data_IF_066495850648
#
_entry.id   IF_066495850648
#
_cell.length_a   1.000
_cell.length_b   1.000
_cell.length_c   1.000
_cell.angle_alpha   90.00
_cell.angle_beta   90.00
_cell.angle_gamma   90.00
#
_symmetry.space_group_name_H-M   'P 1'
#
loop_
_entity.id
_entity.type
_entity.pdbx_description
1 polymer ?
#
# COMPACT_ATOMS: atom_id res chain seq x y z
N UNK A 1 3.03 2.23 -12.99
CA UNK A 1 3.52 2.67 -11.73
C UNK A 1 5.19 1.92 -12.18
N UNK A 2 6.61 3.12 -11.17
CA UNK A 2 7.54 2.18 -11.41
C UNK A 2 7.44 0.98 -10.64
N UNK A 3 8.51 -0.14 -10.73
CA UNK A 3 9.06 -0.93 -10.06
C UNK A 3 9.38 0.10 -8.34
N UNK A 4 9.15 -0.72 -7.20
CA UNK A 4 9.57 0.08 -6.27
C UNK A 4 10.99 -0.94 -5.84
N UNK A 5 12.59 0.26 -6.12
CA UNK A 5 13.58 -0.73 -6.09
C UNK A 5 14.30 -0.61 -5.17
N UNK A 6 15.00 -1.55 -4.69
CA UNK A 6 15.36 -1.23 -3.15
C UNK A 6 16.90 -2.19 -3.59
N UNK A 7 17.38 -2.41 -4.51
CA UNK A 7 18.53 -3.19 -4.78
C UNK A 7 19.58 -2.61 -4.46
N UNK A 8 19.83 -1.07 -3.95
CA UNK A 8 20.82 -0.53 -3.54
C UNK A 8 21.32 -0.45 -2.26
N UNK A 9 19.97 -1.29 -1.29
CA UNK A 9 19.96 -1.24 0.18
C UNK A 9 19.14 -0.03 0.94
N UNK A 10 18.67 0.83 -0.02
CA UNK A 10 17.87 2.51 0.52
C UNK A 10 16.59 1.99 0.66
N UNK A 11 16.02 1.89 1.96
CA UNK A 11 15.03 1.58 2.44
C UNK A 11 14.54 0.46 2.41
N UNK A 12 13.25 -0.20 3.26
CA UNK A 12 13.08 -1.51 3.45
C UNK A 12 11.47 -1.95 3.35
N UNK A 13 11.43 -3.08 3.22
CA UNK A 13 9.64 -3.32 2.84
C UNK A 13 9.53 -4.40 4.15
N UNK A 14 8.55 -4.03 4.68
CA UNK A 14 7.85 -4.84 5.66
C UNK A 14 6.87 -5.20 5.34
N UNK A 15 5.83 -6.53 5.65
CA UNK A 15 4.57 -7.15 5.53
C UNK A 15 3.94 -7.86 7.04
N UNK A 16 2.61 -7.91 7.01
CA UNK A 16 2.01 -8.77 8.50
C UNK A 16 0.80 -8.78 7.28
N UNK A 17 0.82 -10.64 7.66
CA UNK A 17 -0.55 -11.23 7.30
C UNK A 17 -1.58 -11.49 8.77
N UNK A 18 -3.00 -11.11 8.84
CA UNK A 18 -3.91 -11.19 9.36
C UNK A 18 -4.77 -12.39 9.09
N UNK A 19 -4.87 -13.76 9.51
CA UNK A 19 -5.96 -14.73 8.97
C UNK A 19 -6.94 -14.55 10.30
N UNK A 20 -8.37 -13.78 9.62
CA UNK A 20 -9.30 -13.48 10.88
C UNK A 20 -10.59 -13.84 10.72
N UNK A 21 -10.78 -15.39 9.62
CA UNK A 21 -12.05 -16.20 9.25
C UNK A 21 -12.14 -16.57 10.48
N UNK A 22 -13.24 -16.19 11.46
CA UNK A 22 -13.47 -16.83 12.45
C UNK A 22 -12.94 -16.41 14.40
N UNK A 23 -11.68 -15.97 13.90
CA UNK A 23 -10.84 -15.71 14.96
C UNK A 23 -11.23 -14.12 15.32
N UNK A 24 -10.63 -13.94 16.86
CA UNK A 24 -10.94 -12.42 16.98
C UNK A 24 -10.29 -11.26 16.07
N UNK A 25 -10.67 -10.23 16.14
CA UNK A 25 -10.07 -9.40 15.21
C UNK A 25 -9.25 -8.40 15.81
N UNK A 26 -7.65 -8.60 15.37
CA UNK A 26 -6.50 -7.42 16.06
C UNK A 26 -7.48 -5.83 15.82
N UNK A 27 -6.85 -5.25 16.50
CA UNK A 27 -7.60 -3.82 16.60
C UNK A 27 -7.44 -3.01 15.33
N UNK A 28 -5.88 -3.42 14.52
CA UNK A 28 -5.52 -3.45 13.20
C UNK A 28 -6.80 -2.91 12.28
N UNK A 29 -7.08 -4.52 11.64
CA UNK A 29 -8.02 -5.05 11.39
C UNK A 29 -9.17 -4.12 11.35
N UNK A 30 -9.77 -4.30 12.66
CA UNK A 30 -11.20 -3.63 13.05
C UNK A 30 -11.26 -1.92 12.42
N UNK A 31 -10.07 -1.50 12.34
CA UNK A 31 -10.12 -0.09 11.85
C UNK A 31 -10.08 -0.15 9.94
N UNK A 32 -8.84 -1.20 9.74
CA UNK A 32 -9.92 -1.29 8.26
C UNK A 32 -10.83 -1.72 7.28
N UNK A 33 -11.66 -2.23 8.63
CA UNK A 33 -13.17 -2.70 7.91
C UNK A 33 -13.94 -1.71 8.35
N UNK A 34 -13.70 -0.64 9.52
CA UNK A 34 -14.46 0.23 9.82
C UNK A 34 -14.13 1.32 9.12
N UNK A 35 -13.09 1.72 8.01
CA UNK A 35 -12.69 2.24 6.36
C UNK A 35 -13.41 1.70 5.79
N UNK A 36 -13.17 0.48 5.32
CA UNK A 36 -14.31 0.24 3.95
C UNK A 36 -15.80 -0.16 4.15
N UNK A 37 -16.30 -0.13 5.28
CA UNK A 37 -17.69 -0.28 5.41
C UNK A 37 -18.30 1.73 5.63
N UNK A 38 -17.26 2.41 5.65
CA UNK A 38 -17.86 3.84 6.17
C UNK A 38 -17.64 4.17 4.29
N UNK A 39 -16.84 3.84 3.68
CA UNK A 39 -16.44 4.19 1.99
C UNK A 39 -17.45 3.42 1.28
N UNK A 40 -17.34 2.26 1.47
CA UNK A 40 -18.20 1.42 0.53
C UNK A 40 -19.89 0.72 1.37
N UNK A 41 -20.37 1.85 1.98
CA UNK A 41 -21.61 1.21 2.68
C UNK A 41 -21.92 0.01 2.50
N UNK A 42 -21.40 -0.74 3.06
CA UNK A 42 -21.19 -2.38 3.49
C UNK A 42 -20.82 -2.68 4.36
N UNK A 43 -21.69 -3.95 4.95
CA UNK A 43 -21.41 -4.89 6.01
C UNK A 43 -20.15 -5.70 6.23
N UNK A 44 -19.42 -5.12 5.83
CA UNK A 44 -17.86 -5.85 5.02
C UNK A 44 -17.52 -6.26 6.60
N UNK A 45 -16.68 -7.99 6.19
CA UNK A 45 -16.02 -8.21 7.88
C UNK A 45 -14.84 -8.67 6.86
N UNK A 46 -13.62 -8.47 7.40
CA UNK A 46 -12.50 -9.23 7.00
C UNK A 46 -12.56 -10.73 7.37
N UNK A 47 -12.30 -11.86 6.28
CA UNK A 47 -11.38 -13.24 6.68
C UNK A 47 -9.92 -12.97 6.20
N UNK A 48 -9.33 -12.10 6.04
CA UNK A 48 -8.44 -11.83 5.31
C UNK A 48 -7.53 -10.94 5.30
N UNK A 49 -6.85 -10.02 5.74
CA UNK A 49 -6.06 -9.11 5.47
C UNK A 49 -3.85 -8.91 5.57
N UNK A 50 -3.64 -8.42 4.49
CA UNK A 50 -1.79 -8.41 4.51
C UNK A 50 -1.88 -6.78 4.28
N UNK A 51 -1.65 -6.26 5.24
CA UNK A 51 -0.43 -5.05 5.38
C UNK A 51 0.95 -5.16 5.05
N UNK A 52 0.96 -4.42 3.53
CA UNK A 52 2.51 -4.02 3.54
C UNK A 52 3.13 -2.46 3.88
N UNK A 53 4.14 -2.38 4.26
CA UNK A 53 4.80 -1.15 4.03
C UNK A 53 6.03 -1.18 3.60
N UNK A 54 5.98 0.27 2.62
CA UNK A 54 7.78 0.32 2.00
C UNK A 54 7.83 1.59 2.80
N UNK A 55 9.16 1.27 3.70
CA UNK A 55 9.46 2.26 4.44
C UNK A 55 10.58 2.91 3.71
N UNK A 56 10.62 4.42 3.33
CA UNK A 56 11.87 4.92 2.50
C UNK A 56 12.21 4.58 1.53
N UNK A 57 11.06 4.13 0.78
CA UNK A 57 11.36 3.32 -0.49
C UNK A 57 11.53 4.57 -1.65
N UNK A 58 13.03 4.56 -2.71
CA UNK A 58 13.26 5.46 -3.65
C UNK A 58 12.10 6.04 -4.27
N UNK A 59 11.79 7.45 -4.88
CA UNK A 59 10.94 7.87 -5.10
C UNK A 59 11.28 7.57 -6.95
N UNK A 60 12.22 7.54 -7.44
CA UNK A 60 12.14 6.91 -8.91
C UNK A 60 12.79 5.59 -8.63
N UNK A 61 13.48 4.79 -10.21
CA UNK A 61 13.87 3.49 -10.55
C UNK A 61 15.67 3.98 -9.37
N UNK A 62 16.38 3.12 -8.85
CA UNK A 62 17.31 3.21 -8.02
C UNK A 62 18.42 3.96 -8.31
N UNK A 63 18.54 4.25 -9.74
CA UNK A 63 19.86 4.50 -10.99
C UNK A 63 20.13 5.98 -10.23
N UNK A 64 19.10 6.67 -10.17
CA UNK A 64 19.43 8.21 -10.36
C UNK A 64 19.88 9.28 -8.91
N UNK A 65 18.54 9.16 -7.95
CA UNK A 65 18.88 9.79 -6.95
C UNK A 65 18.59 8.79 -5.09
N UNK A 66 18.96 8.64 -4.48
CA UNK A 66 18.63 8.08 -3.55
C UNK A 66 17.97 9.17 -2.18
N UNK A 67 18.20 10.10 -2.36
CA UNK A 67 18.60 10.82 -1.22
C UNK A 67 17.07 11.01 -0.73
N UNK A 68 15.95 11.08 -2.06
CA UNK A 68 13.98 11.50 -2.00
C UNK A 68 13.84 10.10 -1.64
N UNK A 69 13.03 9.94 -0.39
CA UNK A 69 12.68 8.82 0.07
C UNK A 69 10.66 9.25 0.03
N UNK A 70 9.71 8.19 -0.11
CA UNK A 70 8.49 8.00 0.10
C UNK A 70 8.45 7.00 1.46
N UNK A 71 7.47 6.71 2.27
CA UNK A 71 6.96 5.88 2.84
C UNK A 71 5.79 5.95 2.76
N UNK A 72 4.93 4.68 2.52
CA UNK A 72 3.66 4.72 2.10
C UNK A 72 3.22 2.77 2.40
N UNK A 73 1.70 2.66 2.59
CA UNK A 73 1.89 1.32 3.24
C UNK A 73 0.46 1.16 1.87
N UNK A 74 0.28 -0.13 1.37
CA UNK A 74 -0.69 -0.62 0.96
C UNK A 74 -1.64 -2.23 1.91
N UNK A 75 -3.09 -1.79 2.03
CA UNK A 75 -3.64 -3.07 2.73
C UNK A 75 -4.72 -3.64 2.11
N UNK A 76 -4.31 -4.91 1.57
CA UNK A 76 -5.22 -5.73 0.82
C UNK A 76 -6.24 -6.57 1.83
N UNK A 77 -7.48 -6.55 1.40
CA UNK A 77 -8.61 -7.36 2.60
C UNK A 77 -9.32 -7.66 1.82
N UNK A 78 -9.81 -9.33 2.14
CA UNK A 78 -10.77 -9.78 1.50
C UNK A 78 -12.36 -10.58 2.74
N UNK A 79 -13.33 -10.04 2.24
CA UNK A 79 -13.93 -11.27 3.04
C UNK A 79 -14.52 -12.52 2.05
N UNK A 80 -13.75 -13.08 1.45
CA UNK A 80 -13.65 -13.93 0.71
C UNK A 80 -14.95 -14.01 -0.86
N UNK A 81 -15.26 -12.81 -0.46
CA UNK A 81 -16.78 -12.52 -1.93
C UNK A 81 -16.25 -11.09 -2.42
N UNK A 82 -15.70 -10.22 -1.98
CA UNK A 82 -14.80 -9.10 -2.02
C UNK A 82 -13.63 -8.45 -1.15
N UNK A 83 -12.99 -8.09 -2.30
CA UNK A 83 -11.73 -7.80 -1.89
C UNK A 83 -11.24 -6.38 -2.24
N UNK A 84 -10.66 -5.86 -1.27
CA UNK A 84 -10.40 -4.26 -1.51
C UNK A 84 -8.58 -3.98 -1.05
N UNK A 85 -8.25 -2.88 -1.78
CA UNK A 85 -6.83 -2.17 -1.31
C UNK A 85 -7.40 -0.66 -1.07
N UNK A 86 -6.78 -0.39 0.23
CA UNK A 86 -6.35 0.83 0.49
C UNK A 86 -5.11 1.27 0.63
N UNK A 87 -4.65 1.93 -0.49
CA UNK A 87 -3.60 2.65 -0.24
C UNK A 87 -3.13 3.82 0.30
N UNK A 88 -1.97 3.63 1.27
CA UNK A 88 -2.10 4.70 2.36
C UNK A 88 -1.06 5.90 2.32
N UNK A 89 -0.65 6.56 2.60
CA UNK A 89 0.54 7.90 2.10
C UNK A 89 0.29 8.68 3.34
N UNK A 90 2.15 8.47 4.02
CA UNK A 90 2.20 10.00 4.88
C UNK A 90 1.47 11.35 4.30
N UNK A 91 0.82 12.00 5.09
CA UNK A 91 0.23 13.41 4.98
C UNK A 91 1.11 14.16 4.68
N UNK A 92 0.85 14.75 2.99
CA UNK A 92 2.52 15.51 2.19
C UNK A 92 3.49 14.45 2.04
N UNK A 93 3.24 13.16 2.24
CA UNK A 93 4.50 12.33 2.20
C UNK A 93 4.60 11.79 0.96
N UNK A 94 3.80 11.71 -0.02
CA UNK A 94 3.70 11.69 -1.63
C UNK A 94 4.38 12.84 -1.83
N UNK A 95 5.91 12.27 -2.43
CA UNK A 95 6.90 13.41 -3.01
C UNK A 95 7.32 12.90 -4.37
N UNK A 96 6.17 11.85 -5.44
CA UNK A 96 7.00 11.42 -6.57
C UNK A 96 6.69 12.97 -7.89
N UNK A 97 7.44 12.80 -8.37
CA UNK A 97 7.74 14.31 -9.26
C UNK A 97 7.32 13.18 -10.41
N UNK A 98 6.53 13.50 -11.25
CA UNK A 98 5.91 12.55 -12.28
C UNK A 98 6.63 13.42 -13.70
N UNK A 99 6.72 14.74 -13.65
CA UNK A 99 7.62 15.15 -14.40
C UNK A 99 8.95 14.77 -15.06
N UNK A 100 9.13 13.93 -14.57
CA UNK A 100 11.01 13.05 -14.47
C UNK A 100 10.58 11.67 -15.09
N UNK A 101 9.19 11.35 -15.10
CA UNK A 101 9.00 10.04 -15.23
C UNK A 101 8.96 10.35 -17.35
N UNK A 102 10.17 9.57 -18.50
CA UNK A 102 9.83 9.05 -19.58
C UNK A 102 8.87 8.92 -20.41
N UNK A 103 7.66 8.55 -19.57
CA UNK A 103 6.37 7.96 -20.27
C UNK A 103 5.44 9.18 -18.85
N UNK A 104 4.50 10.01 -19.25
CA UNK A 104 3.58 10.83 -18.41
C UNK A 104 2.17 10.07 -18.68
N UNK A 105 1.79 8.72 -19.25
CA UNK A 105 0.75 8.46 -18.95
C UNK A 105 0.71 7.52 -18.08
N UNK A 106 0.96 7.57 -17.21
CA UNK A 106 0.68 6.55 -15.65
C UNK A 106 -0.38 6.34 -15.26
N UNK A 107 -0.89 4.94 -15.70
CA UNK A 107 -1.52 3.86 -15.47
C UNK A 107 -1.43 3.42 -14.40
N UNK A 108 -2.50 3.36 -13.53
CA UNK A 108 -2.20 2.10 -12.03
C UNK A 108 -2.96 0.79 -13.08
N UNK A 109 -2.09 -0.18 -13.16
CA UNK A 109 -2.56 -1.70 -13.97
C UNK A 109 -1.11 -2.21 -14.52
N UNK A 110 -0.98 -3.31 -14.78
CA UNK A 110 0.04 -4.04 -15.57
C UNK A 110 -0.01 -4.28 -17.09
N UNK A 111 0.91 -3.81 -17.89
CA UNK A 111 0.73 -3.93 -19.41
C UNK A 111 1.47 -5.68 -19.48
#
# INVERSE_FOLDING_TARGET
WDNADFSRGVGTTYYQEFSTLNTAKPPFVRDVEAKVRRYMRSSYSAAWTLKITWEKAPVHAAWTDTRKTITYQAVLTTDGFRSYILMLYQDRGMQWDYTRLAATNVLIGYT
#
